data_IF_672779077735
#
_entry.id   IF_672779077735
#
_cell.length_a   1.000
_cell.length_b   1.000
_cell.length_c   1.000
_cell.angle_alpha   90.00
_cell.angle_beta   90.00
_cell.angle_gamma   90.00
#
_symmetry.space_group_name_H-M   'P 1'
#
loop_
_entity.id
_entity.type
_entity.pdbx_description
1 polymer ?
#
# COMPACT_ATOMS: atom_id res chain seq x y z
N UNK A 1 -8.53 11.21 -14.79
CA UNK A 1 -8.17 11.41 -13.51
C UNK A 1 -8.20 10.36 -12.09
N UNK A 2 -6.85 9.83 -11.33
CA UNK A 2 -6.93 9.11 -10.56
C UNK A 2 -7.80 9.23 -9.41
N UNK A 3 -8.52 8.06 -8.51
CA UNK A 3 -9.30 8.42 -8.00
C UNK A 3 -8.59 7.20 -6.65
N UNK A 4 -9.13 8.29 -5.48
CA UNK A 4 -8.44 7.41 -3.99
C UNK A 4 -8.99 6.20 -3.82
N UNK A 5 -10.67 6.19 -4.58
CA UNK A 5 -11.67 4.49 -4.36
C UNK A 5 -10.81 4.01 -5.41
N UNK A 6 -8.98 3.85 -5.75
CA UNK A 6 -9.24 3.02 -6.97
C UNK A 6 -8.01 2.52 -6.00
N UNK A 7 -7.56 2.67 -5.37
CA UNK A 7 -6.44 2.26 -4.47
C UNK A 7 -6.71 0.82 -3.89
N UNK A 8 -5.96 -0.55 -4.11
CA UNK A 8 -6.75 -1.70 -3.47
C UNK A 8 -5.85 -2.02 -2.25
N UNK A 9 -6.23 -3.50 -1.99
CA UNK A 9 -6.09 -3.32 -0.43
C UNK A 9 -4.36 -3.62 -0.28
N UNK A 10 -3.94 -4.51 -0.97
CA UNK A 10 -2.83 -4.44 -1.75
C UNK A 10 -1.98 -3.72 -1.28
N UNK A 11 -2.38 -1.85 -2.14
CA UNK A 11 -1.17 -0.91 -2.42
C UNK A 11 -1.19 -0.15 -1.22
N UNK A 12 -2.51 -0.48 -0.40
CA UNK A 12 -2.97 -0.12 1.08
C UNK A 12 -1.91 -0.90 2.03
N UNK A 13 -1.44 -2.08 1.85
CA UNK A 13 -0.93 -2.85 2.62
C UNK A 13 0.76 -1.99 2.48
N UNK A 14 0.90 -2.29 1.25
CA UNK A 14 2.51 -1.38 1.13
C UNK A 14 2.62 -0.38 1.39
N UNK A 15 1.64 0.69 1.71
CA UNK A 15 1.46 2.27 2.60
C UNK A 15 1.44 1.60 3.64
N UNK A 16 1.07 0.91 4.41
CA UNK A 16 1.71 0.64 5.55
C UNK A 16 3.05 0.69 6.12
N UNK A 17 3.56 -0.65 5.49
CA UNK A 17 4.59 -1.14 5.68
C UNK A 17 6.07 -0.13 5.31
N UNK A 18 5.38 1.21 4.43
CA UNK A 18 6.15 2.09 3.98
C UNK A 18 6.09 2.52 5.48
N UNK A 19 5.29 3.01 6.33
CA UNK A 19 4.92 4.05 6.54
C UNK A 19 6.28 3.50 8.34
N UNK A 20 5.79 2.40 8.34
CA UNK A 20 6.04 1.63 9.76
C UNK A 20 7.55 1.51 9.50
N UNK A 21 8.20 1.44 8.70
CA UNK A 21 9.34 0.69 8.26
C UNK A 21 10.64 1.86 7.78
N UNK A 22 11.72 2.58 8.47
CA UNK A 22 12.49 3.07 7.89
C UNK A 22 12.76 2.80 7.10
N UNK A 23 13.58 3.65 5.68
CA UNK A 23 14.07 3.26 4.28
C UNK A 23 13.75 1.46 4.08
N UNK A 24 12.77 1.05 3.63
CA UNK A 24 12.37 -0.43 3.31
C UNK A 24 12.68 0.12 1.90
N UNK A 25 12.91 -1.15 1.69
CA UNK A 25 13.46 -1.46 -0.08
C UNK A 25 11.93 -2.35 -0.31
N UNK A 26 12.41 -2.10 -1.52
CA UNK A 26 10.86 -3.02 -2.57
C UNK A 26 11.18 -4.55 -2.29
N UNK A 27 12.45 -5.19 -2.16
CA UNK A 27 12.86 -6.51 -1.59
C UNK A 27 12.04 -6.98 -0.79
N UNK A 28 12.42 -5.86 0.40
CA UNK A 28 11.69 -6.05 2.02
C UNK A 28 10.34 -6.11 1.67
N UNK A 29 9.68 -5.08 1.13
CA UNK A 29 8.01 -5.15 1.40
C UNK A 29 7.91 -6.24 0.64
N UNK A 30 8.34 -7.00 -0.17
CA UNK A 30 7.88 -8.08 -1.03
C UNK A 30 7.96 -9.32 -0.10
N UNK A 31 9.07 -9.05 0.92
CA UNK A 31 9.27 -10.47 1.82
C UNK A 31 8.19 -10.24 2.56
N UNK A 32 7.73 -9.11 3.51
CA UNK A 32 7.10 -8.98 4.62
C UNK A 32 5.24 -8.87 4.22
N UNK A 33 4.69 -8.71 2.66
CA UNK A 33 3.80 -8.85 2.52
C UNK A 33 3.19 -9.97 1.71
N UNK A 34 4.45 -11.04 1.36
CA UNK A 34 4.19 -12.01 0.43
C UNK A 34 3.94 -12.02 -0.78
N UNK A 35 4.02 -10.60 -1.49
CA UNK A 35 4.07 -10.55 -2.85
C UNK A 35 4.73 -10.71 -3.12
N UNK A 36 4.88 -10.90 -5.04
CA UNK A 36 5.98 -10.98 -5.97
C UNK A 36 6.79 -9.56 -6.07
N UNK A 37 8.36 -9.85 -5.87
CA UNK A 37 8.78 -8.67 -6.74
C UNK A 37 7.87 -7.91 -7.92
N UNK A 38 7.65 -8.47 -8.95
CA UNK A 38 6.65 -7.62 -9.78
C UNK A 38 5.22 -7.04 -9.02
N UNK A 39 4.75 -7.62 -8.48
CA UNK A 39 3.74 -7.03 -8.06
C UNK A 39 3.79 -5.91 -7.14
N UNK A 40 4.82 -5.98 -6.59
CA UNK A 40 5.44 -5.02 -5.43
C UNK A 40 5.48 -3.83 -6.38
N UNK A 41 6.82 -4.61 -7.27
CA UNK A 41 6.99 -3.05 -8.39
C UNK A 41 5.77 -2.21 -8.88
N UNK A 42 4.79 -3.05 -9.12
CA UNK A 42 3.45 -2.21 -9.86
C UNK A 42 2.87 -1.62 -8.91
N UNK A 43 2.35 -2.26 -7.65
CA UNK A 43 1.99 -1.40 -6.63
C UNK A 43 2.48 0.22 -6.70
N UNK A 44 4.08 -0.15 -6.14
CA UNK A 44 4.76 1.30 -5.99
C UNK A 44 4.76 2.35 -7.05
N UNK A 45 4.48 1.64 -8.45
CA UNK A 45 4.39 2.51 -9.77
C UNK A 45 3.08 3.61 -9.43
N UNK A 46 2.00 2.70 -9.37
CA UNK A 46 1.14 3.00 -9.12
C UNK A 46 0.62 4.08 -7.95
N UNK A 47 1.23 4.24 -6.97
CA UNK A 47 1.60 5.12 -5.74
C UNK A 47 2.28 5.96 -5.73
N UNK A 48 3.13 5.66 -6.64
CA UNK A 48 4.24 6.69 -7.13
C UNK A 48 3.48 7.97 -7.88
N UNK A 49 2.94 7.60 -8.81
CA UNK A 49 2.56 8.05 -9.78
C UNK A 49 1.02 9.10 -9.17
N UNK A 50 0.33 8.93 -7.82
CA UNK A 50 -0.48 9.37 -7.28
C UNK A 50 -0.55 10.43 -6.13
N UNK A 51 0.79 10.26 -6.24
CA UNK A 51 1.79 10.74 -5.36
C UNK A 51 1.57 10.80 -3.49
N UNK A 52 1.32 9.73 -3.49
CA UNK A 52 1.20 8.91 -2.04
C UNK A 52 3.13 8.32 -1.71
N UNK A 53 4.00 7.77 -2.56
CA UNK A 53 4.53 7.23 -1.87
C UNK A 53 5.90 7.64 -2.89
N UNK A 54 7.13 7.65 -2.77
CA UNK A 54 8.51 8.88 -3.38
C UNK A 54 9.72 7.94 -2.69
N UNK A 55 10.85 7.80 -3.44
CA UNK A 55 11.78 7.23 -3.30
C UNK A 55 12.14 7.85 -2.54
N UNK A 56 12.95 7.87 -1.52
CA UNK A 56 13.80 8.29 -0.01
C UNK A 56 14.94 8.58 -0.15
N UNK A 57 15.53 7.58 -0.74
CA UNK A 57 16.95 7.29 -0.48
C UNK A 57 17.72 6.27 -1.46
N UNK A 58 18.19 6.50 -2.44
CA UNK A 58 19.17 5.89 -3.32
C UNK A 58 20.49 6.12 -4.03
N UNK A 59 20.99 7.34 -2.76
CA UNK A 59 21.99 7.58 -3.39
C UNK A 59 23.56 6.28 -3.76
N UNK A 60 23.89 5.23 -3.16
CA UNK A 60 24.94 4.89 -2.76
C UNK A 60 24.00 3.08 -4.40
N UNK A 61 23.05 3.11 -4.60
CA UNK A 61 22.77 1.81 -5.45
C UNK A 61 22.19 2.65 -6.76
N UNK A 62 22.70 1.64 -7.94
CA UNK A 62 21.95 1.63 -9.48
C UNK A 62 20.94 0.86 -9.24
N UNK A 63 20.64 0.21 -8.12
CA UNK A 63 19.57 -1.66 -8.18
C UNK A 63 18.29 -0.94 -7.74
N UNK A 64 17.21 -1.31 -8.62
CA UNK A 64 16.20 -0.42 -8.29
C UNK A 64 15.77 -1.03 -6.77
N UNK A 65 15.83 -2.64 -6.86
CA UNK A 65 15.52 -2.85 -5.97
C UNK A 65 16.18 -3.15 -3.84
N UNK A 66 16.81 -2.23 -4.50
CA UNK A 66 17.45 -1.42 -3.06
C UNK A 66 17.09 0.06 -2.81
N UNK A 67 16.57 0.41 -3.47
CA UNK A 67 15.78 2.19 -3.30
C UNK A 67 14.99 1.57 -1.85
N UNK A 68 15.12 2.79 -0.84
CA UNK A 68 13.94 2.73 0.21
C UNK A 68 13.14 4.12 -0.32
N UNK A 69 12.26 3.42 0.14
CA UNK A 69 10.46 4.24 -0.15
C UNK A 69 10.15 4.65 0.97
N UNK A 70 9.17 5.89 1.07
CA UNK A 70 8.67 6.73 1.84
C UNK A 70 7.34 7.18 1.32
N UNK A 71 6.39 7.26 2.49
CA UNK A 71 5.25 7.71 2.31
C UNK A 71 5.66 9.30 2.38
N UNK A 72 4.67 10.04 1.31
CA UNK A 72 4.86 11.94 1.57
C UNK A 72 3.46 11.89 2.35
N UNK A 73 3.61 13.35 2.54
CA UNK A 73 2.30 13.35 3.13
C UNK A 73 1.08 13.38 2.93
N UNK A 74 1.27 13.60 1.76
CA UNK A 74 -0.23 13.23 0.87
C UNK A 74 -0.59 11.67 0.98
N UNK A 75 0.26 10.91 1.29
CA UNK A 75 0.06 9.73 1.53
C UNK A 75 -0.15 9.24 3.03
N UNK A 76 0.17 9.95 3.76
CA UNK A 76 0.13 9.94 5.15
C UNK A 76 -1.40 10.39 5.41
N UNK A 77 -1.57 11.49 4.67
CA UNK A 77 -3.34 11.59 4.83
C UNK A 77 -4.03 11.20 4.45
N UNK A 78 -4.00 10.61 3.12
CA UNK A 78 -5.16 9.40 2.88
C UNK A 78 -5.15 8.17 2.97
N UNK A 79 -3.93 7.79 3.87
CA UNK A 79 -4.00 5.99 4.29
C UNK A 79 -4.81 5.92 5.03
N UNK A 80 -4.82 6.87 5.97
CA UNK A 80 -6.00 7.18 7.08
C UNK A 80 -7.76 7.02 6.35
N UNK A 81 -8.27 7.93 5.70
CA UNK A 81 -8.96 7.98 4.69
C UNK A 81 -9.40 6.48 4.13
N UNK A 82 -8.29 6.01 3.60
CA UNK A 82 -8.47 4.64 2.99
C UNK A 82 -9.07 3.68 3.35
N UNK A 83 -7.98 3.61 4.35
CA UNK A 83 -8.06 2.54 5.86
C UNK A 83 -9.78 2.72 6.23
N UNK A 84 -10.38 3.78 6.75
CA UNK A 84 -11.61 3.96 7.25
C UNK A 84 -12.68 3.09 5.86
N UNK A 85 -12.58 3.19 4.63
CA UNK A 85 -13.32 3.03 3.37
C UNK A 85 -13.46 1.38 3.78
N UNK A 86 -11.87 0.61 3.95
CA UNK A 86 -11.66 -0.68 3.76
C UNK A 86 -12.45 -1.29 4.72
N UNK A 87 -12.51 -0.71 6.15
CA UNK A 87 -12.70 -1.48 7.04
C UNK A 87 -14.51 -0.96 6.99
N UNK A 88 -15.41 -0.62 6.58
CA UNK A 88 -16.37 0.00 5.83
C UNK A 88 -17.09 -1.30 5.63
N UNK A 89 -16.06 -1.46 4.24
CA UNK A 89 -16.61 -2.38 3.08
C UNK A 89 -16.21 -3.87 4.20
N UNK A 90 -15.20 -3.97 4.79
CA UNK A 90 -15.07 -5.42 5.19
C UNK A 90 -15.99 -5.61 6.26
N UNK A 91 -16.74 -4.78 6.73
CA UNK A 91 -17.77 -4.66 7.65
C UNK A 91 -19.06 -5.48 7.10
N UNK A 92 -19.19 -4.80 5.86
CA UNK A 92 -20.42 -5.12 5.63
C UNK A 92 -20.53 -5.99 4.66
N UNK A 93 -19.15 -6.74 4.58
CA UNK A 93 -18.94 -8.28 3.47
C UNK A 93 -19.14 -9.34 4.78
N UNK A 94 -18.85 -9.23 6.15
CA UNK A 94 -18.43 -9.49 7.25
C UNK A 94 -20.67 -10.26 7.64
N UNK A 95 -20.79 -8.46 7.51
CA UNK A 95 -22.70 -8.72 8.23
C UNK A 95 -23.53 -9.75 6.98
N UNK A 96 -22.72 -9.10 6.20
CA UNK A 96 -23.65 -9.98 4.58
C UNK A 96 -23.57 -11.68 4.58
N UNK A 97 -22.46 -11.95 5.01
CA UNK A 97 -21.52 -13.38 5.27
C UNK A 97 -22.33 -14.02 6.16
N UNK A 98 -22.34 -13.31 7.71
CA UNK A 98 -23.06 -13.63 8.60
C UNK A 98 -24.41 -13.72 8.66
N UNK A 99 -25.01 -13.27 7.75
CA UNK A 99 -27.04 -12.93 7.59
C UNK A 99 -27.11 -14.49 6.71
N UNK A 100 -26.47 -15.45 6.34
CA UNK A 100 -26.26 -16.40 5.42
C UNK A 100 -26.72 -17.46 6.13
N UNK A 101 -25.87 -17.64 7.43
CA UNK A 101 -25.78 -18.38 8.26
C UNK A 101 -27.24 -18.33 9.95
N UNK A 102 -27.41 -17.02 10.01
CA UNK A 102 -28.50 -17.03 10.28
C UNK A 102 -29.91 -16.27 10.31
N UNK A 103 -30.08 -17.09 9.42
CA UNK A 103 -31.58 -16.99 8.95
C UNK A 103 -32.97 -18.11 9.64
#
# INVERSE_FOLDING_TARGET
MIKFQSITEDQLDLMHHIQNYTNISQREIAQKTGLSIGKVNYCLKALIDIGFVKVGNFNKSTQKLNYAYILTPKGIREKSSITKRFIVKKKQEYDKLNSYINK
#
